data_IF_397438456870
#
_entry.id   IF_397438456870
#
_cell.length_a   1.000
_cell.length_b   1.000
_cell.length_c   1.000
_cell.angle_alpha   90.00
_cell.angle_beta   90.00
_cell.angle_gamma   90.00
#
_symmetry.space_group_name_H-M   'P 1'
#
loop_
_entity.id
_entity.type
_entity.pdbx_description
1 polymer ?
#
# COMPACT_ATOMS: atom_id res chain seq x y z
N UNK A 1 -13.36 25.62 7.71
CA UNK A 1 -12.74 24.44 7.83
C UNK A 1 -11.88 24.38 5.96
N UNK A 2 -10.52 24.10 6.13
CA UNK A 2 -9.57 24.57 5.04
C UNK A 2 -9.64 23.24 4.90
N UNK A 3 -9.83 22.94 3.40
CA UNK A 3 -9.89 21.61 2.54
C UNK A 3 -8.19 21.11 2.61
N UNK A 4 -8.74 19.89 3.07
CA UNK A 4 -6.89 18.88 3.22
C UNK A 4 -6.50 19.03 1.86
N UNK A 5 -5.38 19.47 1.70
CA UNK A 5 -4.04 19.20 0.76
C UNK A 5 -4.25 18.13 0.39
N UNK A 6 -4.74 17.94 -0.54
CA UNK A 6 -4.59 16.82 -1.47
C UNK A 6 -4.03 16.75 -2.76
N UNK A 7 -3.02 15.84 -2.98
CA UNK A 7 -2.29 15.60 -4.46
C UNK A 7 -3.11 15.94 -5.56
N UNK A 8 -2.41 16.20 -6.52
CA UNK A 8 -3.28 16.20 -7.95
C UNK A 8 -3.46 14.69 -8.41
N UNK A 9 -4.67 14.54 -9.36
CA UNK A 9 -5.09 13.28 -10.12
C UNK A 9 -4.00 12.54 -10.64
N UNK A 10 -3.08 12.91 -11.04
CA UNK A 10 -2.01 11.74 -11.92
C UNK A 10 -0.94 11.60 -10.73
N UNK A 11 -0.78 11.92 -9.90
CA UNK A 11 0.58 11.71 -8.48
C UNK A 11 -0.59 10.84 -8.23
N UNK A 12 -2.22 11.02 -7.79
CA UNK A 12 -3.16 9.88 -7.19
C UNK A 12 -3.45 8.58 -8.21
N UNK A 13 -3.27 8.58 -9.03
CA UNK A 13 -3.33 7.79 -9.52
C UNK A 13 -2.33 6.66 -9.58
N UNK A 14 -0.82 7.11 -9.73
CA UNK A 14 0.39 6.71 -9.83
C UNK A 14 0.52 5.83 -7.97
N UNK A 15 0.28 6.84 -7.41
CA UNK A 15 0.71 6.23 -5.85
C UNK A 15 -0.24 6.10 -4.67
N UNK A 16 -1.75 6.43 -5.09
CA UNK A 16 -2.47 6.13 -3.98
C UNK A 16 -3.34 4.85 -3.97
N UNK A 17 -3.26 4.29 -2.63
CA UNK A 17 -3.10 2.90 -2.23
C UNK A 17 -1.75 2.18 -1.60
N UNK A 18 -0.81 2.75 -2.85
CA UNK A 18 0.56 1.71 -3.13
C UNK A 18 1.61 2.56 -1.78
N UNK A 19 2.38 1.98 -1.52
CA UNK A 19 3.25 1.79 -0.43
C UNK A 19 4.69 0.83 -0.53
N UNK A 20 6.03 1.03 -0.57
CA UNK A 20 6.50 0.11 -0.11
C UNK A 20 6.69 -0.93 0.80
N UNK A 21 6.54 -2.35 0.27
CA UNK A 21 6.73 -2.93 1.46
C UNK A 21 7.05 -3.00 2.48
N UNK A 22 6.91 -3.00 4.02
CA UNK A 22 7.52 -2.57 4.97
C UNK A 22 8.65 -3.75 5.42
N UNK A 23 8.31 -4.70 5.05
CA UNK A 23 9.43 -5.85 5.63
C UNK A 23 11.33 -5.96 4.85
N UNK A 24 10.70 -5.46 3.14
CA UNK A 24 11.75 -5.55 2.06
C UNK A 24 11.95 -4.39 1.62
N UNK A 25 11.16 -3.48 1.44
CA UNK A 25 11.21 -2.33 0.36
C UNK A 25 10.94 -2.20 -0.61
N UNK A 26 10.42 -3.62 -1.45
CA UNK A 26 10.18 -3.90 -2.45
C UNK A 26 8.74 -2.41 -2.69
N UNK A 27 9.42 -1.79 -3.88
CA UNK A 27 8.06 -0.72 -4.38
C UNK A 27 6.93 -1.34 -5.32
N UNK A 28 7.09 -2.32 -6.25
CA UNK A 28 5.87 -3.12 -6.51
C UNK A 28 4.93 -3.30 -5.23
N UNK A 29 3.74 -3.72 -5.73
CA UNK A 29 3.29 -4.55 -4.28
C UNK A 29 3.18 -6.15 -4.97
N UNK A 30 3.44 -6.84 -3.60
CA UNK A 30 3.59 -8.31 -4.15
C UNK A 30 2.46 -8.75 -4.31
N UNK A 31 3.04 -10.23 -5.02
CA UNK A 31 1.45 -10.82 -5.11
C UNK A 31 1.57 -11.87 -3.99
N UNK A 32 0.68 -11.73 -2.89
CA UNK A 32 0.24 -12.41 -1.85
C UNK A 32 -0.69 -13.71 -2.58
N UNK A 33 0.03 -14.89 -3.18
CA UNK A 33 -0.27 -15.68 -3.78
C UNK A 33 -0.75 -16.78 -2.83
N UNK A 34 -1.42 -16.42 -1.59
CA UNK A 34 -1.70 -17.87 -0.64
C UNK A 34 -3.31 -17.77 -0.58
N UNK A 35 -3.52 -18.74 0.07
CA UNK A 35 -4.96 -19.39 0.48
C UNK A 35 -5.12 -18.90 1.70
N UNK A 36 -4.76 -18.71 2.79
CA UNK A 36 -4.31 -18.42 3.71
C UNK A 36 -3.25 -18.27 4.64
N UNK A 37 -3.17 -17.14 5.88
CA UNK A 37 -2.36 -16.88 6.50
C UNK A 37 -2.31 -16.93 8.40
N UNK A 38 -1.22 -17.26 8.80
CA UNK A 38 -0.75 -17.71 10.18
C UNK A 38 -1.19 -16.51 10.90
N UNK A 39 -1.91 -16.81 12.21
CA UNK A 39 -2.06 -16.16 13.53
C UNK A 39 -0.86 -16.48 14.43
N UNK A 40 -0.41 -15.38 14.74
CA UNK A 40 0.77 -15.29 15.56
C UNK A 40 1.04 -16.40 16.74
N UNK A 41 -0.15 -16.73 17.90
CA UNK A 41 -0.20 -17.51 19.30
C UNK A 41 -1.28 -18.63 18.48
N UNK A 42 -0.96 -19.24 17.48
CA UNK A 42 -1.56 -20.58 17.78
C UNK A 42 -0.83 -21.67 18.64
#
# INVERSE_FOLDING_TARGET
MTKPKTTRFDTLTLHAGARPDPATGARATPIYQSASFVFRDS
#
